data_IF_021509835793
#
_entry.id   IF_021509835793
#
_cell.length_a   1.000
_cell.length_b   1.000
_cell.length_c   1.000
_cell.angle_alpha   90.00
_cell.angle_beta   90.00
_cell.angle_gamma   90.00
#
_symmetry.space_group_name_H-M   'P 1'
#
loop_
_entity.id
_entity.type
_entity.pdbx_description
1 polymer ?
#
# COMPACT_ATOMS: atom_id res chain seq x y z
N UNK A 1 -12.65 -75.40 22.12
CA UNK A 1 -12.13 -75.29 20.53
C UNK A 1 -13.30 -75.13 19.38
N UNK A 2 -13.46 -74.78 18.48
CA UNK A 2 -14.63 -74.81 17.38
C UNK A 2 -14.30 -76.06 17.08
N UNK A 3 -15.65 -76.42 16.90
CA UNK A 3 -15.84 -77.70 15.80
C UNK A 3 -15.17 -77.68 14.61
N UNK A 4 -14.80 -76.58 13.63
CA UNK A 4 -14.27 -76.04 12.80
C UNK A 4 -12.59 -76.22 12.97
N UNK A 5 -11.86 -75.99 14.07
CA UNK A 5 -10.59 -75.87 14.77
C UNK A 5 -10.55 -77.49 14.84
N UNK A 6 -11.34 -77.89 15.11
CA UNK A 6 -10.95 -79.53 15.33
C UNK A 6 -10.77 -80.24 14.01
N UNK A 7 -11.79 -80.04 12.79
CA UNK A 7 -11.61 -80.27 11.68
C UNK A 7 -10.53 -80.09 10.71
N UNK A 8 -9.62 -78.43 10.96
CA UNK A 8 -8.55 -78.43 10.53
C UNK A 8 -7.33 -78.97 11.06
N UNK A 9 -7.77 -79.22 11.98
CA UNK A 9 -6.94 -79.60 12.71
C UNK A 9 -6.22 -81.06 12.35
N UNK A 10 -7.40 -81.96 12.17
CA UNK A 10 -7.41 -83.36 11.42
C UNK A 10 -6.89 -83.12 9.61
N UNK A 11 -7.39 -82.65 9.52
CA UNK A 11 -6.69 -81.95 7.77
C UNK A 11 -5.52 -81.86 7.88
N UNK A 12 -4.91 -81.16 8.57
CA UNK A 12 -3.58 -80.63 8.84
C UNK A 12 -3.00 -81.71 9.27
N UNK A 13 -3.03 -82.71 9.70
CA UNK A 13 -2.18 -84.21 10.52
C UNK A 13 -2.36 -84.87 9.17
N UNK A 14 -4.03 -85.20 8.70
CA UNK A 14 -3.49 -85.76 7.18
C UNK A 14 -2.38 -85.43 6.19
N UNK A 15 -2.28 -84.06 6.09
CA UNK A 15 -1.64 -83.43 5.14
C UNK A 15 -0.01 -83.70 5.70
N UNK A 16 -0.13 -83.34 6.55
CA UNK A 16 1.45 -83.96 7.61
C UNK A 16 1.97 -85.40 7.24
N UNK A 17 0.65 -86.28 7.68
CA UNK A 17 1.57 -87.28 7.84
C UNK A 17 1.16 -88.32 5.99
N UNK A 18 0.61 -87.65 5.25
CA UNK A 18 0.85 -87.71 3.74
C UNK A 18 2.05 -87.06 3.06
N UNK A 19 2.45 -85.90 3.88
CA UNK A 19 4.03 -85.50 3.12
C UNK A 19 4.70 -86.83 4.11
N UNK A 20 4.86 -87.09 5.00
CA UNK A 20 5.76 -87.79 5.40
C UNK A 20 6.39 -88.92 4.47
N UNK A 21 4.76 -89.90 4.69
CA UNK A 21 4.56 -91.14 3.64
C UNK A 21 5.25 -90.94 2.10
N UNK A 22 5.25 -89.43 2.11
CA UNK A 22 5.35 -89.27 0.56
C UNK A 22 7.11 -89.28 0.46
N UNK A 23 7.54 -88.33 1.29
CA UNK A 23 8.82 -88.32 1.90
C UNK A 23 9.90 -89.48 1.93
N UNK A 24 9.21 -90.41 2.62
CA UNK A 24 9.83 -91.84 3.02
C UNK A 24 9.69 -92.53 1.74
N UNK A 25 8.95 -92.50 0.82
CA UNK A 25 8.30 -93.08 -0.40
C UNK A 25 10.32 -92.33 -1.05
N UNK A 26 10.19 -91.39 -1.18
CA UNK A 26 10.81 -90.68 -2.15
C UNK A 26 12.44 -90.94 -1.59
N UNK A 27 12.49 -90.52 -0.51
CA UNK A 27 13.74 -91.10 -0.02
C UNK A 27 14.09 -92.58 -0.37
N UNK A 28 13.73 -93.63 -0.15
CA UNK A 28 13.69 -94.64 -0.37
C UNK A 28 13.83 -95.24 -1.89
N UNK A 29 13.12 -94.27 -2.85
CA UNK A 29 13.59 -94.46 -4.22
C UNK A 29 14.61 -93.87 -4.87
N UNK A 30 15.20 -92.63 -3.98
CA UNK A 30 16.20 -92.29 -3.99
C UNK A 30 17.52 -92.73 -3.46
N UNK A 31 17.13 -93.59 -2.81
CA UNK A 31 18.38 -94.89 -1.66
C UNK A 31 18.52 -95.93 -3.05
N UNK A 32 17.47 -96.52 -3.80
CA UNK A 32 17.55 -97.01 -4.80
C UNK A 32 18.03 -96.60 -5.73
N UNK A 33 17.60 -95.35 -6.01
CA UNK A 33 18.39 -94.84 -7.48
C UNK A 33 20.09 -94.83 -7.17
N UNK A 34 20.48 -94.42 -5.87
CA UNK A 34 21.78 -94.24 -5.48
C UNK A 34 22.62 -95.82 -5.41
N UNK A 35 21.72 -96.83 -5.37
CA UNK A 35 21.91 -98.01 -4.71
C UNK A 35 22.47 -98.67 -6.56
N UNK A 36 21.48 -98.05 -7.16
CA UNK A 36 21.28 -98.54 -8.94
C UNK A 36 22.52 -97.70 -9.59
N UNK A 37 22.78 -96.63 -9.27
CA UNK A 37 24.15 -95.71 -10.07
C UNK A 37 25.40 -96.19 -9.63
N UNK A 38 25.65 -97.09 -8.61
CA UNK A 38 27.04 -97.37 -8.19
C UNK A 38 27.90 -96.51 -7.79
N UNK A 39 27.15 -94.94 -7.17
CA UNK A 39 28.10 -93.76 -7.12
C UNK A 39 29.32 -94.15 -5.80
N UNK A 40 29.93 -95.21 -5.74
CA UNK A 40 30.46 -96.01 -4.61
C UNK A 40 32.01 -95.31 -5.01
N UNK A 41 32.81 -94.59 -4.60
CA UNK A 41 33.68 -93.93 -4.99
C UNK A 41 34.96 -95.62 -5.39
N UNK A 42 34.93 -96.47 -5.18
CA UNK A 42 35.09 -97.98 -5.42
C UNK A 42 35.24 -98.59 -6.57
N UNK A 43 33.58 -97.94 -6.92
CA UNK A 43 32.86 -98.54 -8.76
C UNK A 43 33.24 -97.63 -9.65
N UNK A 44 33.63 -95.94 -9.25
CA UNK A 44 34.25 -95.26 -10.32
C UNK A 44 35.26 -95.94 -11.90
N UNK A 45 35.31 -95.39 -12.70
CA UNK A 45 36.53 -96.09 -13.52
C UNK A 45 37.54 -95.34 -13.10
N UNK A 46 39.17 -95.86 -13.67
CA UNK A 46 40.15 -95.49 -12.67
C UNK A 46 40.22 -94.06 -13.14
N UNK A 47 39.96 -93.95 -14.57
CA UNK A 47 39.82 -92.07 -15.12
C UNK A 47 39.42 -91.05 -14.43
N UNK A 48 38.09 -91.51 -13.93
CA UNK A 48 37.31 -90.66 -13.42
C UNK A 48 38.17 -90.20 -12.12
N UNK A 49 38.48 -91.34 -11.21
CA UNK A 49 39.01 -91.14 -9.82
C UNK A 49 40.44 -90.15 -10.13
N UNK A 50 41.35 -90.91 -10.84
CA UNK A 50 42.44 -89.87 -11.50
C UNK A 50 41.98 -88.44 -10.91
N UNK A 51 41.22 -88.02 -12.37
CA UNK A 51 41.09 -86.57 -12.47
C UNK A 51 40.34 -86.12 -11.44
N UNK A 52 39.37 -87.04 -10.10
CA UNK A 52 38.96 -86.14 -9.33
C UNK A 52 39.87 -85.98 -8.38
N UNK A 53 41.18 -86.64 -8.07
CA UNK A 53 41.89 -86.66 -7.08
C UNK A 53 42.99 -85.82 -7.51
N UNK A 54 42.83 -85.60 -8.56
CA UNK A 54 43.89 -84.57 -9.07
C UNK A 54 42.89 -83.15 -8.72
N UNK A 55 42.25 -83.04 -9.21
CA UNK A 55 40.63 -81.68 -8.96
C UNK A 55 41.26 -81.78 -7.44
N UNK A 56 40.76 -82.81 -6.54
CA UNK A 56 41.09 -81.85 -4.91
C UNK A 56 42.59 -81.93 -4.93
N UNK A 57 43.52 -82.80 -5.47
CA UNK A 57 44.91 -82.22 -4.48
C UNK A 57 44.96 -80.80 -4.99
N UNK A 58 44.68 -80.46 -6.60
CA UNK A 58 44.88 -78.85 -6.78
C UNK A 58 43.71 -77.87 -5.69
N UNK A 59 42.65 -78.35 -5.42
CA UNK A 59 42.21 -77.39 -4.53
C UNK A 59 42.61 -77.07 -3.15
N UNK A 60 43.35 -78.37 -2.81
CA UNK A 60 44.29 -78.31 -1.59
C UNK A 60 45.37 -77.55 -1.99
N UNK A 61 46.30 -77.49 -2.79
CA UNK A 61 47.63 -76.94 -3.15
C UNK A 61 47.02 -75.56 -3.16
N UNK A 62 46.09 -74.97 -3.61
CA UNK A 62 46.33 -73.35 -3.89
C UNK A 62 45.09 -73.15 -3.00
N UNK A 63 44.85 -74.36 -1.75
CA UNK A 63 44.46 -73.82 -0.37
C UNK A 63 42.75 -73.13 -0.29
N UNK A 64 42.37 -73.38 -1.65
CA UNK A 64 40.71 -72.82 -1.88
C UNK A 64 40.05 -74.14 -1.70
N UNK A 65 40.25 -75.15 -0.50
CA UNK A 65 39.41 -75.86 0.22
C UNK A 65 38.81 -75.34 1.32
N UNK A 66 39.23 -74.65 1.93
CA UNK A 66 39.49 -73.64 3.44
C UNK A 66 39.30 -72.29 2.98
N UNK A 67 37.76 -71.97 2.88
CA UNK A 67 37.15 -70.79 3.11
C UNK A 67 37.51 -70.74 4.88
N UNK A 68 38.54 -70.43 5.64
CA UNK A 68 38.65 -70.16 6.78
C UNK A 68 38.07 -68.82 7.33
N UNK A 69 36.73 -69.67 8.33
CA UNK A 69 35.68 -68.92 8.54
C UNK A 69 36.04 -67.98 9.53
N UNK A 70 37.16 -67.62 10.31
CA UNK A 70 37.78 -67.05 10.97
C UNK A 70 37.75 -65.53 9.32
N UNK A 71 38.32 -65.86 8.89
CA UNK A 71 38.67 -64.81 7.72
C UNK A 71 37.46 -64.29 6.73
N UNK A 72 36.10 -64.99 6.59
CA UNK A 72 34.83 -64.90 6.66
C UNK A 72 34.11 -64.24 7.45
N UNK A 73 34.23 -64.06 8.67
CA UNK A 73 33.94 -63.43 9.58
C UNK A 73 34.38 -62.01 9.76
N UNK A 74 35.68 -62.07 9.62
CA UNK A 74 36.38 -60.59 9.90
C UNK A 74 35.87 -59.65 8.43
N UNK A 75 35.83 -60.34 7.48
CA UNK A 75 35.35 -58.96 6.30
C UNK A 75 34.14 -59.37 6.65
N UNK A 76 32.81 -59.61 7.09
CA UNK A 76 31.81 -59.68 7.51
C UNK A 76 31.80 -58.12 8.60
N UNK A 77 32.49 -58.11 9.29
CA UNK A 77 32.46 -57.42 10.67
C UNK A 77 32.95 -56.28 10.14
N UNK A 78 33.88 -56.26 8.92
CA UNK A 78 34.35 -54.95 8.15
C UNK A 78 33.30 -54.58 7.56
N UNK A 79 32.64 -55.06 6.73
CA UNK A 79 31.58 -54.55 6.05
C UNK A 79 30.46 -53.73 6.72
N UNK A 80 30.17 -54.21 8.42
CA UNK A 80 29.47 -53.95 8.96
C UNK A 80 29.77 -52.37 9.58
N UNK A 81 31.05 -52.42 10.27
CA UNK A 81 31.90 -51.39 10.70
C UNK A 81 31.84 -50.35 9.84
N UNK A 82 32.31 -50.37 8.45
CA UNK A 82 32.12 -49.29 7.16
C UNK A 82 30.77 -48.76 6.63
N UNK A 83 29.80 -49.54 6.85
CA UNK A 83 28.19 -49.40 7.12
C UNK A 83 28.47 -48.25 8.63
N UNK A 84 28.55 -48.48 9.13
CA UNK A 84 28.12 -47.83 10.61
C UNK A 84 29.29 -46.79 10.53
N UNK A 85 30.31 -46.67 10.04
CA UNK A 85 30.92 -45.14 9.65
C UNK A 85 30.58 -44.19 8.77
N UNK A 86 29.83 -44.75 7.47
CA UNK A 86 29.13 -44.15 6.21
C UNK A 86 28.01 -43.50 6.78
N UNK A 87 27.37 -44.50 7.72
CA UNK A 87 25.73 -43.99 8.42
C UNK A 87 26.22 -42.60 9.53
N UNK A 88 27.10 -42.53 10.24
CA UNK A 88 27.56 -41.43 11.14
C UNK A 88 28.34 -40.40 10.17
N UNK A 89 28.89 -40.45 9.10
CA UNK A 89 29.48 -39.58 8.17
C UNK A 89 28.52 -38.94 7.64
N UNK A 90 26.95 -39.52 7.09
CA UNK A 90 26.41 -38.90 6.50
C UNK A 90 24.89 -38.39 7.38
N UNK A 91 25.01 -39.02 8.74
CA UNK A 91 24.06 -38.05 9.59
C UNK A 91 25.19 -36.93 9.73
N UNK A 92 26.50 -36.93 10.35
CA UNK A 92 26.87 -35.66 10.63
C UNK A 92 26.72 -34.88 9.09
N UNK A 93 27.09 -34.66 8.40
CA UNK A 93 26.76 -33.93 7.07
C UNK A 93 25.43 -33.41 6.91
N UNK A 94 24.32 -34.35 7.12
CA UNK A 94 22.86 -33.91 7.17
C UNK A 94 22.92 -33.05 8.76
N UNK A 95 23.47 -33.07 9.76
CA UNK A 95 23.28 -32.23 10.36
C UNK A 95 23.99 -30.62 10.12
N UNK A 96 24.99 -30.96 9.63
CA UNK A 96 25.81 -29.25 9.19
C UNK A 96 25.08 -29.05 7.91
N UNK A 97 24.08 -29.73 7.15
CA UNK A 97 23.57 -28.88 6.08
C UNK A 97 22.24 -28.29 6.60
N UNK A 98 21.37 -28.60 7.45
CA UNK A 98 20.47 -28.35 8.14
C UNK A 98 20.72 -26.93 8.97
N UNK A 99 22.07 -26.88 9.32
CA UNK A 99 22.43 -25.71 10.02
C UNK A 99 22.57 -24.76 9.13
N UNK A 100 23.60 -25.10 8.33
CA UNK A 100 23.66 -24.19 7.37
C UNK A 100 22.25 -23.52 6.37
N UNK A 101 21.58 -24.33 6.01
CA UNK A 101 19.79 -24.03 5.59
C UNK A 101 19.50 -23.06 6.13
N UNK A 102 19.34 -23.82 7.85
CA UNK A 102 18.84 -22.84 8.01
C UNK A 102 19.67 -21.00 8.27
N UNK A 103 20.74 -21.12 8.90
CA UNK A 103 21.33 -19.68 8.35
C UNK A 103 21.41 -19.20 7.06
N UNK A 104 21.07 -19.71 6.08
CA UNK A 104 20.87 -19.29 4.85
C UNK A 104 19.28 -18.62 4.93
N UNK A 105 18.53 -19.48 5.25
CA UNK A 105 17.33 -18.67 5.67
C UNK A 105 17.11 -17.28 6.37
N UNK A 106 17.63 -17.65 7.33
CA UNK A 106 17.69 -16.55 8.65
C UNK A 106 18.55 -15.30 7.88
N UNK A 107 19.42 -15.61 7.09
CA UNK A 107 20.08 -14.64 6.36
C UNK A 107 19.03 -13.70 4.86
N UNK A 108 18.51 -14.74 4.51
CA UNK A 108 17.79 -14.40 3.58
C UNK A 108 16.81 -12.91 3.98
N UNK A 109 15.69 -13.82 4.68
CA UNK A 109 14.65 -12.81 5.60
C UNK A 109 15.53 -11.55 5.88
N UNK A 110 16.48 -11.51 6.61
CA UNK A 110 17.40 -10.11 6.57
C UNK A 110 17.59 -9.40 5.48
N UNK A 111 18.29 -10.13 4.40
CA UNK A 111 18.04 -9.50 3.67
C UNK A 111 17.01 -8.78 2.97
N UNK A 112 15.58 -9.12 2.85
CA UNK A 112 14.41 -9.06 2.44
C UNK A 112 14.04 -7.93 3.19
N UNK A 113 14.27 -8.14 4.51
CA UNK A 113 13.74 -6.69 5.72
C UNK A 113 14.68 -5.39 4.74
N UNK A 114 16.25 -6.10 4.86
CA UNK A 114 16.50 -4.16 4.35
C UNK A 114 16.48 -4.28 2.77
N UNK A 115 15.95 -4.58 2.19
CA UNK A 115 15.00 -4.74 0.76
C UNK A 115 14.11 -3.54 1.12
N UNK A 116 13.08 -4.04 1.87
CA UNK A 116 12.20 -3.55 2.41
C UNK A 116 12.17 -2.03 2.85
N UNK A 117 13.63 -2.16 3.69
CA UNK A 117 13.77 -1.02 4.41
C UNK A 117 14.33 0.27 3.44
N UNK A 118 14.98 -0.10 2.40
CA UNK A 118 15.56 0.37 1.21
C UNK A 118 14.43 1.35 -0.09
N UNK A 119 13.46 0.25 0.06
CA UNK A 119 12.42 0.07 -0.89
C UNK A 119 11.06 1.74 0.01
N UNK A 120 11.55 1.95 1.16
CA UNK A 120 10.45 2.59 2.15
C UNK A 120 11.36 3.82 2.22
N UNK A 121 12.59 3.62 2.18
CA UNK A 121 13.39 4.79 2.52
C UNK A 121 13.57 6.06 0.73
N UNK A 122 13.51 4.77 -0.15
CA UNK A 122 13.43 5.54 -1.70
C UNK A 122 12.01 6.45 -1.65
N UNK A 123 11.24 5.75 -0.99
CA UNK A 123 9.57 6.08 -1.11
C UNK A 123 9.55 7.72 -0.19
N UNK A 124 9.80 7.60 0.53
CA UNK A 124 9.98 9.15 1.45
C UNK A 124 10.86 9.85 0.85
N UNK A 125 11.87 9.50 0.09
CA UNK A 125 12.55 10.30 -0.29
C UNK A 125 12.05 11.19 -1.48
N UNK A 126 11.30 10.13 -2.51
CA UNK A 126 10.65 10.38 -3.50
C UNK A 126 9.53 11.67 -3.12
N UNK A 127 8.50 11.38 -1.94
CA UNK A 127 7.35 12.25 -1.72
C UNK A 127 8.10 13.38 -0.91
N UNK A 128 9.29 13.72 -0.63
CA UNK A 128 9.79 14.67 0.30
C UNK A 128 10.64 15.65 -0.94
N UNK A 129 10.72 15.37 -2.07
CA UNK A 129 10.98 15.66 -3.46
C UNK A 129 10.05 16.47 -3.99
N UNK A 130 8.69 15.79 -3.75
CA UNK A 130 7.62 16.39 -4.52
C UNK A 130 6.91 17.19 -3.82
N UNK A 131 7.00 17.15 -2.44
CA UNK A 131 6.70 18.43 -1.45
C UNK A 131 7.56 19.65 -1.45
N UNK A 132 8.97 19.60 -1.66
CA UNK A 132 9.74 20.45 -1.83
C UNK A 132 9.57 21.35 -3.46
N UNK A 133 9.39 20.64 -4.53
CA UNK A 133 8.39 21.21 -5.44
C UNK A 133 7.45 22.17 -5.20
N UNK A 134 6.58 21.48 -4.55
CA UNK A 134 5.11 22.03 -4.23
C UNK A 134 5.21 23.50 -3.29
N UNK A 135 6.44 23.10 -2.08
CA UNK A 135 6.76 24.44 -1.66
C UNK A 135 7.17 25.53 -2.45
N UNK A 136 7.88 24.99 -2.75
CA UNK A 136 9.29 25.94 -3.74
C UNK A 136 8.34 26.59 -5.17
N UNK A 137 7.56 26.14 -5.46
CA UNK A 137 6.13 26.48 -6.32
C UNK A 137 5.32 27.49 -5.72
N UNK A 138 4.81 26.99 -4.88
CA UNK A 138 3.57 28.26 -3.46
C UNK A 138 4.62 28.94 -3.11
N UNK A 139 6.04 29.18 -2.74
CA UNK A 139 6.96 30.15 -2.43
C UNK A 139 6.96 31.28 -3.74
N UNK A 140 7.09 30.76 -5.35
CA UNK A 140 7.19 31.41 -5.91
C UNK A 140 6.11 32.67 -6.20
N UNK A 141 4.91 31.85 -6.13
CA UNK A 141 3.48 32.16 -6.17
C UNK A 141 3.09 33.57 -5.28
N UNK A 142 3.44 33.12 -4.36
CA UNK A 142 3.13 33.75 -3.30
C UNK A 142 4.35 35.61 -3.12
N UNK A 143 5.65 34.93 -3.94
CA UNK A 143 6.24 36.21 -4.08
C UNK A 143 5.80 37.25 -5.23
N UNK A 144 5.77 36.66 -5.78
CA UNK A 144 5.03 36.99 -7.37
C UNK A 144 3.45 37.81 -6.70
N UNK A 145 3.08 37.42 -6.07
CA UNK A 145 1.67 38.01 -5.98
C UNK A 145 2.25 38.86 -4.38
N UNK A 146 2.94 38.57 -4.13
CA UNK A 146 3.32 40.25 -2.83
C UNK A 146 4.09 41.44 -3.85
N UNK A 147 4.97 40.85 -5.08
CA UNK A 147 5.37 41.87 -5.42
C UNK A 147 4.30 42.66 -6.65
N UNK A 148 3.56 42.35 -7.12
CA UNK A 148 2.27 42.58 -7.72
C UNK A 148 1.53 43.70 -6.81
N UNK A 149 0.95 43.00 -5.56
CA UNK A 149 0.64 43.94 -4.03
C UNK A 149 1.45 45.36 -3.74
N UNK A 150 2.60 44.80 -3.99
CA UNK A 150 3.47 46.32 -3.73
C UNK A 150 3.58 47.03 -4.73
N UNK A 151 3.60 46.89 -6.01
CA UNK A 151 3.09 47.56 -7.49
C UNK A 151 2.04 48.52 -7.42
N UNK A 152 1.20 47.71 -7.19
CA UNK A 152 -0.22 48.44 -6.73
C UNK A 152 -0.46 49.36 -5.65
N UNK A 153 0.07 49.25 -4.86
CA UNK A 153 0.32 50.18 -3.33
C UNK A 153 1.23 51.32 -3.74
N UNK A 154 2.14 50.88 -4.72
CA UNK A 154 2.99 52.60 -4.82
C UNK A 154 2.40 52.60 -5.82
N UNK A 155 1.60 52.74 -7.09
CA UNK A 155 0.38 53.27 -7.94
C UNK A 155 -0.12 54.06 -7.19
N UNK A 156 -1.18 53.10 -5.83
CA UNK A 156 -2.14 54.10 -5.20
C UNK A 156 -1.52 55.16 -4.16
N UNK A 157 0.06 55.21 -4.07
CA UNK A 157 0.22 56.13 -3.61
C UNK A 157 0.83 57.20 -4.22
N UNK A 158 1.30 57.03 -5.32
CA UNK A 158 1.59 57.93 -6.39
C UNK A 158 0.15 58.78 -6.85
N UNK A 159 -1.25 58.19 -7.35
CA UNK A 159 -2.34 58.61 -7.42
C UNK A 159 -2.78 59.16 -6.41
N UNK A 160 -2.99 59.24 -5.27
CA UNK A 160 -2.97 59.52 -4.31
C UNK A 160 -2.20 61.21 -4.29
N UNK A 161 -0.72 61.42 -4.11
CA UNK A 161 0.35 62.30 -4.29
C UNK A 161 -0.26 63.20 -5.30
N UNK A 162 -0.88 62.54 -6.57
CA UNK A 162 -1.04 63.41 -8.21
C UNK A 162 -2.52 63.64 -7.57
N UNK A 163 -3.37 63.29 -7.04
CA UNK A 163 -4.43 63.99 -6.78
C UNK A 163 -4.39 65.34 -6.20
N UNK A 164 -3.13 65.43 -5.47
CA UNK A 164 -3.11 66.49 -4.28
C UNK A 164 -4.60 67.04 -3.60
N UNK A 165 -5.00 66.23 -3.28
CA UNK A 165 -6.42 66.43 -2.12
C UNK A 165 -5.29 66.75 -1.35
N UNK A 166 -5.48 68.09 -0.95
CA UNK A 166 -4.90 69.37 0.19
C UNK A 166 -5.38 68.66 1.51
N UNK A 167 -5.08 68.57 2.36
CA UNK A 167 -5.61 68.27 3.70
C UNK A 167 -6.85 69.42 3.79
N UNK A 168 -6.79 70.48 3.37
CA UNK A 168 -7.69 71.20 3.58
C UNK A 168 -9.16 71.50 2.85
N UNK A 169 -9.03 70.54 1.65
CA UNK A 169 -9.72 70.29 0.61
C UNK A 169 -11.15 69.97 1.16
N UNK A 170 -11.43 69.40 2.34
CA UNK A 170 -12.33 69.26 2.80
C UNK A 170 -12.87 70.55 3.98
N UNK A 171 -12.04 71.21 3.89
CA UNK A 171 -12.22 72.35 5.04
C UNK A 171 -12.77 73.70 3.94
N UNK A 172 -12.02 73.64 2.91
CA UNK A 172 -12.44 74.26 1.79
C UNK A 172 -13.55 74.22 1.26
N UNK A 173 -14.36 72.84 1.51
CA UNK A 173 -16.00 72.75 0.64
C UNK A 173 -16.02 72.82 1.57
N UNK A 174 -16.54 72.51 3.34
CA UNK A 174 -16.97 72.67 4.21
C UNK A 174 -17.27 74.45 4.34
N UNK A 175 -16.10 75.36 3.65
CA UNK A 175 -16.85 76.61 3.77
C UNK A 175 -16.89 77.16 2.81
N UNK A 176 -16.89 76.52 1.44
CA UNK A 176 -17.52 77.32 0.22
C UNK A 176 -19.14 76.66 1.07
N UNK A 177 -19.55 75.42 1.56
CA UNK A 177 -21.28 75.12 2.19
C UNK A 177 -21.48 75.96 2.98
N UNK A 178 -20.78 76.41 4.04
CA UNK A 178 -21.10 77.72 5.09
C UNK A 178 -21.41 78.75 4.79
N UNK A 179 -20.79 79.39 3.08
CA UNK A 179 -20.92 80.76 2.32
C UNK A 179 -22.41 80.19 1.96
N UNK A 180 -22.51 79.22 1.29
CA UNK A 180 -24.02 79.10 0.47
C UNK A 180 -24.89 78.95 1.42
N UNK A 181 -24.89 78.41 2.93
CA UNK A 181 -26.27 78.41 3.68
C UNK A 181 -25.98 79.71 4.24
N UNK A 182 -25.20 80.76 4.61
CA UNK A 182 -25.50 82.35 4.85
C UNK A 182 -25.92 82.93 3.41
N UNK A 183 -25.04 83.07 2.56
CA UNK A 183 -26.11 83.17 1.30
C UNK A 183 -27.86 83.03 1.24
N UNK A 184 -27.94 81.93 1.34
CA UNK A 184 -29.18 81.35 1.05
C UNK A 184 -30.16 81.76 2.14
N UNK A 185 -29.49 81.91 3.38
CA UNK A 185 -30.84 82.76 5.03
C UNK A 185 -31.04 84.06 4.49
N UNK A 186 -29.51 84.54 3.75
CA UNK A 186 -29.61 86.31 3.66
C UNK A 186 -31.07 86.16 2.19
N UNK A 187 -30.77 85.45 1.73
CA UNK A 187 -31.86 85.60 0.36
C UNK A 187 -33.27 84.91 1.22
N UNK A 188 -33.69 84.68 2.47
CA UNK A 188 -34.61 84.24 2.75
C UNK A 188 -35.56 85.23 3.35
N UNK A 189 -34.35 86.18 3.93
CA UNK A 189 -34.74 87.60 5.11
C UNK A 189 -34.94 88.32 3.70
N UNK A 190 -34.48 87.98 2.82
CA UNK A 190 -34.73 89.60 1.92
C UNK A 190 -35.98 89.07 1.04
N UNK A 191 -35.55 87.66 0.66
CA UNK A 191 -37.21 87.43 0.05
C UNK A 191 -38.95 87.44 1.25
N UNK A 192 -38.59 87.56 2.47
CA UNK A 192 -39.50 87.63 3.67
C UNK A 192 -39.82 89.59 3.21
N UNK A 193 -38.86 89.98 3.38
CA UNK A 193 -39.15 91.47 3.38
C UNK A 193 -39.87 91.73 1.91
N UNK A 194 -39.37 91.82 0.51
CA UNK A 194 -39.99 91.74 -0.47
C UNK A 194 -41.39 91.37 -0.71
N UNK A 195 -41.67 90.08 0.06
CA UNK A 195 -43.06 89.32 0.36
C UNK A 195 -44.27 90.87 0.48
N UNK A 196 -43.69 91.88 1.42
CA UNK A 196 -44.53 92.92 1.87
C UNK A 196 -45.43 93.83 0.86
N UNK A 197 -44.59 93.48 -0.70
CA UNK A 197 -44.56 94.37 -1.95
C UNK A 197 -45.14 93.43 -3.10
N UNK A 198 -44.98 92.02 -2.43
CA UNK A 198 -45.72 90.54 -3.35
C UNK A 198 -46.88 91.35 -4.44
N UNK A 199 -47.96 91.67 -3.83
CA UNK A 199 -49.28 92.71 -4.44
C UNK A 199 -48.78 94.08 -5.15
N UNK A 200 -47.84 94.15 -5.02
CA UNK A 200 -47.09 95.73 -5.90
C UNK A 200 -47.09 95.27 -7.58
N UNK A 201 -47.97 95.39 -8.36
CA UNK A 201 -47.35 95.53 -9.76
C UNK A 201 -46.12 96.12 -10.10
N UNK A 202 -45.63 95.21 -10.80
CA UNK A 202 -44.11 95.15 -11.55
C UNK A 202 -43.58 96.58 -12.59
N UNK A 203 -44.73 97.28 -12.62
CA UNK A 203 -44.67 98.38 -12.95
C UNK A 203 -45.36 99.02 -12.62
N UNK A 204 -44.94 101.13 -12.86
CA UNK A 204 -45.62 102.31 -12.46
C UNK A 204 -46.88 102.29 -13.06
N UNK A 205 -46.71 102.07 -14.31
CA UNK A 205 -48.10 101.90 -15.31
C UNK A 205 -49.50 101.22 -14.95
N UNK A 206 -49.34 100.02 -14.43
CA UNK A 206 -50.01 99.02 -14.03
C UNK A 206 -51.00 99.30 -13.05
N UNK A 207 -49.28 99.96 -12.03
CA UNK A 207 -49.77 100.34 -10.20
C UNK A 207 -50.56 101.64 -10.68
N UNK A 208 -50.53 102.88 -11.41
CA UNK A 208 -51.50 103.76 -11.42
C UNK A 208 -52.92 103.17 -12.21
N UNK A 209 -52.59 101.90 -13.07
CA UNK A 209 -54.13 102.00 -13.62
C UNK A 209 -54.88 101.09 -12.54
N UNK A 210 -54.14 100.42 -11.82
CA UNK A 210 -54.76 99.63 -10.65
C UNK A 210 -55.26 100.66 -9.41
N UNK A 211 -54.61 101.99 -9.14
CA UNK A 211 -55.12 103.12 -8.50
C UNK A 211 -56.47 103.48 -8.87
N UNK A 212 -56.58 103.48 -10.10
CA UNK A 212 -57.25 104.39 -11.18
C UNK A 212 -58.88 103.68 -10.83
N UNK A 213 -58.51 102.12 -10.83
CA UNK A 213 -59.75 101.00 -11.20
C UNK A 213 -60.07 101.24 -9.21
N UNK A 214 -59.29 100.78 -8.61
CA UNK A 214 -60.13 101.15 -6.96
C UNK A 214 -61.01 102.00 -6.97
N UNK A 215 -59.69 103.38 -7.11
CA UNK A 215 -60.39 104.84 -6.86
C UNK A 215 -62.05 104.94 -7.80
N UNK A 216 -62.37 103.89 -8.66
CA UNK A 216 -63.45 104.00 -9.32
C UNK A 216 -64.41 103.14 -8.51
N UNK A 217 -64.06 102.14 -8.26
CA UNK A 217 -64.66 101.07 -7.15
C UNK A 217 -65.02 101.80 -5.97
N UNK A 218 -63.92 102.87 -5.34
CA UNK A 218 -64.55 103.39 -4.47
C UNK A 218 -65.41 104.82 -4.39
N UNK A 219 -65.56 105.11 -6.08
CA UNK A 219 -66.17 106.40 -6.13
C UNK A 219 -68.26 105.40 -6.01
N UNK A 220 -68.15 104.58 -7.27
CA UNK A 220 -69.40 103.67 -7.39
C UNK A 220 -69.67 103.45 -5.62
N UNK A 221 -68.97 102.35 -4.72
CA UNK A 221 -69.22 102.10 -3.27
C UNK A 221 -69.93 103.64 -2.61
N UNK A 222 -69.42 104.66 -2.92
CA UNK A 222 -69.63 105.68 -2.27
C UNK A 222 -71.05 106.69 -2.80
N UNK A 223 -71.52 106.17 -4.02
CA UNK A 223 -72.85 106.31 -4.92
C UNK A 223 -73.57 105.43 -4.06
N UNK A 224 -73.16 104.09 -3.91
CA UNK A 224 -73.97 103.52 -3.01
C UNK A 224 -74.62 103.52 -2.31
N UNK A 225 -73.53 103.97 -1.32
CA UNK A 225 -73.61 104.28 -0.08
C UNK A 225 -74.76 105.93 0.22
N UNK A 226 -74.28 106.52 -0.76
CA UNK A 226 -75.33 108.13 -0.59
C UNK A 226 -76.55 107.41 -1.11
N UNK A 227 -77.04 106.09 -2.09
CA UNK A 227 -78.13 106.29 -2.55
C UNK A 227 -79.02 105.27 -1.46
N UNK A 228 -78.51 104.78 -0.50
CA UNK A 228 -78.58 103.93 0.75
C UNK A 228 -78.96 104.56 1.85
N UNK A 229 -78.37 106.38 1.70
CA UNK A 229 -78.85 107.40 2.68
C UNK A 229 -80.05 108.48 2.95
N UNK A 230 -80.75 108.46 1.18
CA UNK A 230 -81.60 109.00 0.94
C UNK A 230 -83.19 108.03 0.89
#
# INVERSE_FOLDING_TARGET
MSADEVSLLRDLQRAILETTEENAAYTKEMATLSAKLNLDVKTLPNDIKEDLETVSSILKAEKLFEFDEMTLQVVKERKIIEEKKWEREQKQMSIQYDKLFRNCTKLQTKLDHLQDAVDSLKNSIDVTEEDKNDMYCNKVFLSTKLKEYQQAVEKLETDLSKMQVDEFYSEKILNKFKLYLEKTSRLADLNQSLAKYENLPPNLLQAKLLLESKRKEYEELEQIFLEKTQ
#
